data_IF_331966912477
#
_entry.id   IF_331966912477
#
_cell.length_a   1.000
_cell.length_b   1.000
_cell.length_c   1.000
_cell.angle_alpha   90.00
_cell.angle_beta   90.00
_cell.angle_gamma   90.00
#
_symmetry.space_group_name_H-M   'P 1'
#
loop_
_entity.id
_entity.type
_entity.pdbx_description
1 polymer ?
#
# COMPACT_ATOMS: atom_id res chain seq x y z
N UNK A 1 47.20 -12.01 -13.44
CA UNK A 1 46.54 -11.41 -13.05
C UNK A 1 45.76 -10.53 -14.27
N UNK A 2 45.84 -10.96 -15.81
CA UNK A 2 44.99 -10.17 -16.85
C UNK A 2 43.45 -11.08 -16.37
N UNK A 3 43.49 -12.33 -15.80
CA UNK A 3 42.36 -13.32 -16.09
C UNK A 3 41.35 -12.83 -15.04
N UNK A 4 41.47 -11.97 -14.45
CA UNK A 4 40.58 -11.83 -12.89
C UNK A 4 39.90 -10.40 -13.30
N UNK A 5 40.21 -9.99 -13.71
CA UNK A 5 39.75 -8.45 -14.49
C UNK A 5 39.15 -8.26 -15.78
N UNK A 6 39.29 -9.14 -16.53
CA UNK A 6 38.62 -9.71 -17.62
C UNK A 6 37.55 -10.70 -17.22
N UNK A 7 37.07 -11.24 -16.37
CA UNK A 7 35.74 -12.29 -15.92
C UNK A 7 34.78 -11.06 -14.87
N UNK A 8 35.56 -10.69 -14.15
CA UNK A 8 35.43 -8.97 -13.33
C UNK A 8 34.26 -8.37 -14.60
N UNK A 9 34.83 -7.29 -15.70
CA UNK A 9 34.72 -6.41 -16.35
C UNK A 9 33.19 -7.13 -17.27
N UNK A 10 33.62 -8.56 -18.01
CA UNK A 10 32.30 -9.60 -18.65
C UNK A 10 31.01 -9.28 -17.69
N UNK A 11 31.57 -9.79 -16.52
CA UNK A 11 30.11 -9.47 -15.23
C UNK A 11 29.73 -7.91 -14.79
N UNK A 12 31.07 -6.75 -15.12
CA UNK A 12 30.09 -5.81 -14.49
C UNK A 12 29.41 -5.42 -16.20
N UNK A 13 29.78 -5.70 -17.38
CA UNK A 13 28.87 -5.43 -18.58
C UNK A 13 27.59 -5.96 -18.58
N UNK A 14 27.55 -7.46 -18.37
CA UNK A 14 25.93 -8.05 -18.09
C UNK A 14 25.49 -7.29 -16.99
N UNK A 15 25.93 -6.67 -16.08
CA UNK A 15 25.05 -6.32 -15.13
C UNK A 15 24.88 -4.74 -15.50
N UNK A 16 25.70 -3.91 -16.52
CA UNK A 16 25.13 -2.80 -17.31
C UNK A 16 24.54 -3.02 -18.01
N UNK A 17 24.77 -3.78 -18.79
CA UNK A 17 23.55 -4.12 -20.28
C UNK A 17 22.35 -4.51 -19.50
N UNK A 18 22.20 -5.27 -18.76
CA UNK A 18 20.77 -5.71 -17.81
C UNK A 18 20.04 -4.14 -17.62
N UNK A 19 20.77 -2.86 -16.92
CA UNK A 19 20.22 -1.61 -16.69
C UNK A 19 19.95 -0.75 -18.13
N UNK A 20 20.59 -1.31 -19.20
CA UNK A 20 20.08 -0.64 -20.61
C UNK A 20 19.35 -0.94 -21.67
N UNK A 21 17.83 -2.22 -20.83
CA UNK A 21 17.19 -2.65 -21.25
C UNK A 21 16.09 -2.47 -20.08
N UNK A 22 15.73 -0.67 -19.36
CA UNK A 22 15.17 -0.60 -18.95
C UNK A 22 14.16 0.15 -19.78
N UNK A 23 13.12 -0.26 -20.57
CA UNK A 23 12.13 0.68 -20.85
C UNK A 23 11.70 1.09 -19.91
N UNK A 24 12.00 3.41 -20.09
CA UNK A 24 11.27 4.05 -19.01
C UNK A 24 11.63 4.00 -17.37
N UNK A 25 12.47 4.92 -17.55
CA UNK A 25 12.60 6.47 -16.60
C UNK A 25 11.49 6.90 -17.06
N UNK A 26 9.71 6.40 -16.65
CA UNK A 26 8.82 7.48 -16.68
C UNK A 26 8.92 8.04 -15.26
N UNK A 27 9.11 9.44 -15.63
CA UNK A 27 8.82 10.69 -14.61
C UNK A 27 7.54 10.04 -14.02
N UNK A 28 7.96 9.90 -12.84
CA UNK A 28 6.01 9.15 -11.76
C UNK A 28 5.78 10.55 -11.83
N UNK A 29 5.41 11.07 -12.15
CA UNK A 29 4.42 12.04 -12.10
C UNK A 29 3.93 12.10 -10.68
N UNK A 30 3.76 13.04 -9.85
CA UNK A 30 3.27 13.01 -8.48
C UNK A 30 2.14 13.84 -8.68
N UNK A 31 0.88 12.79 -8.94
CA UNK A 31 -0.69 12.80 -9.30
C UNK A 31 -0.64 13.72 -7.80
N UNK A 32 -1.97 15.02 -7.88
CA UNK A 32 -1.98 15.24 -6.47
C UNK A 32 -2.82 14.36 -5.79
N UNK A 33 -2.64 13.83 -4.64
CA UNK A 33 -3.83 13.28 -3.71
C UNK A 33 -5.02 13.44 -4.68
N UNK A 34 -5.81 12.45 -5.15
CA UNK A 34 -7.74 12.75 -5.10
C UNK A 34 -8.02 12.75 -4.26
N UNK A 35 -8.26 13.81 -3.38
CA UNK A 35 -9.49 13.51 -2.34
C UNK A 35 -10.89 13.69 -2.99
N UNK A 36 -11.17 12.28 -2.23
CA UNK A 36 -12.73 12.02 -2.97
C UNK A 36 -13.79 12.24 -2.28
N UNK A 37 -13.56 12.87 -0.64
CA UNK A 37 -14.39 12.99 0.87
C UNK A 37 -14.33 14.71 1.10
N UNK A 38 -15.30 14.86 1.20
CA UNK A 38 -14.93 16.90 1.99
C UNK A 38 -16.05 16.94 2.77
N UNK A 39 -15.71 17.36 4.22
CA UNK A 39 -14.52 17.20 4.76
C UNK A 39 -14.11 15.87 4.28
N UNK A 40 -12.31 15.59 4.10
CA UNK A 40 -11.46 14.64 4.07
C UNK A 40 -11.02 14.36 5.38
N UNK A 41 -10.44 13.13 5.91
CA UNK A 41 -9.65 13.11 6.89
C UNK A 41 -8.87 13.54 7.16
N UNK A 42 -7.75 13.90 6.11
CA UNK A 42 -6.23 15.15 6.14
C UNK A 42 -7.14 16.77 6.54
N UNK A 43 -8.27 17.39 5.95
CA UNK A 43 -8.78 18.23 6.34
C UNK A 43 -9.03 18.46 8.18
N UNK A 44 -9.84 17.07 8.41
CA UNK A 44 -10.29 16.89 9.94
C UNK A 44 -8.79 16.88 10.68
N UNK A 45 -8.15 16.32 10.34
CA UNK A 45 -6.36 16.25 11.26
C UNK A 45 -5.96 17.49 11.46
N UNK A 46 -5.63 18.05 10.26
CA UNK A 46 -4.90 19.34 10.21
C UNK A 46 -5.70 20.68 10.14
N UNK A 47 -6.69 20.57 10.24
CA UNK A 47 -8.10 21.81 11.07
C UNK A 47 -8.98 21.14 11.78
N UNK A 48 -8.61 20.81 13.08
CA UNK A 48 -9.65 19.63 13.89
C UNK A 48 -10.52 20.60 14.28
N UNK A 49 -10.27 21.98 14.52
CA UNK A 49 -10.97 23.36 15.52
C UNK A 49 -11.98 23.65 14.95
N UNK A 50 -11.44 23.73 13.37
CA UNK A 50 -12.64 23.97 12.61
C UNK A 50 -13.91 22.97 12.31
N UNK A 51 -14.00 21.78 12.27
CA UNK A 51 -14.84 21.34 13.00
C UNK A 51 -15.89 20.32 13.99
N UNK A 52 -14.50 20.31 14.86
CA UNK A 52 -14.61 19.43 16.40
C UNK A 52 -16.29 20.23 16.69
N UNK A 53 -16.95 19.47 17.06
CA UNK A 53 -18.58 19.11 17.67
C UNK A 53 -19.48 19.40 16.53
N UNK A 54 -18.86 19.60 15.51
CA UNK A 54 -20.18 19.81 13.93
C UNK A 54 -20.12 18.30 13.31
N UNK A 55 -21.73 18.77 12.95
CA UNK A 55 -22.02 17.61 11.88
C UNK A 55 -21.06 17.77 10.42
N UNK A 56 -20.64 16.23 10.17
CA UNK A 56 -19.70 15.97 8.96
C UNK A 56 -20.05 15.06 7.98
N UNK A 57 -20.21 15.20 6.88
CA UNK A 57 -20.62 13.77 6.18
C UNK A 57 -19.46 13.25 5.36
N UNK A 58 -18.66 12.48 6.05
CA UNK A 58 -17.41 11.27 5.90
C UNK A 58 -17.62 10.32 4.61
N UNK A 59 -17.57 10.04 3.82
CA UNK A 59 -17.40 9.00 2.74
C UNK A 59 -15.59 8.32 2.70
N UNK A 60 -15.81 7.04 2.71
CA UNK A 60 -14.48 6.15 2.86
C UNK A 60 -14.89 4.46 2.84
N UNK A 61 -14.09 3.58 2.24
CA UNK A 61 -13.94 2.53 2.38
C UNK A 61 -13.57 1.70 3.46
N UNK A 62 -14.98 1.03 4.05
CA UNK A 62 -14.81 0.57 5.12
C UNK A 62 -13.17 -0.90 5.29
N UNK A 63 -12.65 -0.70 5.97
CA UNK A 63 -11.08 -1.49 6.42
C UNK A 63 -11.30 -2.12 7.20
N UNK A 64 -10.53 -3.17 7.68
CA UNK A 64 -9.92 -4.09 8.73
C UNK A 64 -11.22 -4.62 9.24
N UNK A 65 -11.67 -4.64 10.42
CA UNK A 65 -12.60 -5.28 10.93
C UNK A 65 -14.07 -4.39 11.90
N UNK A 66 -15.09 -4.54 11.81
CA UNK A 66 -15.75 -4.19 13.12
C UNK A 66 -15.35 -4.25 14.60
N UNK A 67 -14.90 -3.54 15.40
CA UNK A 67 -14.68 -3.68 16.63
C UNK A 67 -15.97 -3.30 17.73
N UNK A 68 -16.72 -4.51 17.75
CA UNK A 68 -18.18 -4.70 18.44
C UNK A 68 -17.94 -4.34 19.47
N UNK A 69 -18.09 -3.14 20.37
CA UNK A 69 -18.33 -3.10 21.84
C UNK A 69 -19.85 -2.98 22.42
N UNK A 70 -20.26 -3.81 23.14
CA UNK A 70 -21.66 -3.63 23.20
C UNK A 70 -22.63 -3.15 22.05
N UNK A 71 -23.52 -2.14 22.28
CA UNK A 71 -24.64 -1.59 21.34
C UNK A 71 -23.52 -1.03 20.05
N UNK A 72 -22.47 -0.69 20.43
CA UNK A 72 -21.86 -0.43 19.22
C UNK A 72 -20.52 -0.79 18.61
N UNK A 73 -19.95 -0.23 17.72
CA UNK A 73 -19.01 -1.00 17.35
C UNK A 73 -17.83 0.18 16.65
N UNK A 74 -16.69 0.26 16.70
CA UNK A 74 -15.53 0.89 15.71
C UNK A 74 -15.68 0.67 14.47
N UNK A 75 -15.19 1.16 13.43
CA UNK A 75 -14.96 1.06 11.85
C UNK A 75 -13.76 1.92 11.64
N UNK A 76 -12.98 1.48 10.55
CA UNK A 76 -12.48 2.81 10.23
C UNK A 76 -12.69 2.90 8.52
N UNK A 77 -12.70 4.12 7.85
CA UNK A 77 -13.38 4.91 6.88
C UNK A 77 -12.09 5.15 6.43
N UNK A 78 -11.59 4.33 5.16
CA UNK A 78 -9.73 5.63 4.40
C UNK A 78 -10.14 5.92 3.14
N UNK A 79 -10.54 7.19 3.15
CA UNK A 79 -11.00 8.31 2.19
C UNK A 79 -9.62 8.76 1.11
N UNK A 80 -8.47 7.77 0.99
CA UNK A 80 -7.11 8.08 0.52
C UNK A 80 -7.80 7.71 -1.30
N UNK A 81 -6.43 8.19 -1.73
CA UNK A 81 -6.37 7.93 -3.18
C UNK A 81 -6.56 6.80 -3.72
N UNK A 82 -6.41 5.25 -2.98
CA UNK A 82 -6.74 3.94 -3.08
C UNK A 82 -8.12 3.34 -2.83
N UNK A 83 -8.95 4.39 -2.27
CA UNK A 83 -10.29 4.02 -1.91
C UNK A 83 -11.51 3.20 -2.84
N UNK A 84 -11.15 3.88 -4.44
CA UNK A 84 -11.95 3.60 -5.48
C UNK A 84 -10.82 2.29 -6.49
N UNK A 85 -9.69 2.37 -6.37
CA UNK A 85 -8.85 1.96 -7.30
C UNK A 85 -7.74 1.98 -6.31
N UNK A 86 -7.05 0.53 -6.91
CA UNK A 86 -5.76 -0.11 -6.13
C UNK A 86 -4.65 0.76 -7.19
N UNK A 87 -3.70 0.19 -6.78
CA UNK A 87 -2.60 0.80 -7.53
C UNK A 87 -2.13 -0.17 -8.99
N UNK A 88 -2.49 -1.57 -8.26
CA UNK A 88 -2.32 -2.57 -9.07
C UNK A 88 -3.21 -2.84 -10.53
N UNK A 89 -4.69 -2.20 -10.06
CA UNK A 89 -5.17 -1.91 -11.33
C UNK A 89 -4.94 -0.46 -12.37
N UNK A 90 -4.00 -0.04 -11.62
CA UNK A 90 -3.59 1.36 -12.27
C UNK A 90 -4.25 2.82 -11.68
N UNK A 91 -4.53 2.48 -10.82
CA UNK A 91 -4.42 3.86 -9.80
C UNK A 91 -3.32 4.68 -9.80
N UNK A 92 -3.29 5.77 -9.83
CA UNK A 92 -2.16 6.68 -9.84
C UNK A 92 -1.53 6.64 -8.18
N UNK A 93 0.18 6.69 -8.21
CA UNK A 93 0.79 6.79 -6.67
C UNK A 93 0.60 8.12 -6.36
N UNK A 94 -0.29 7.97 -5.17
CA UNK A 94 -0.80 9.66 -4.60
C UNK A 94 -1.29 9.01 -3.20
N UNK A 95 -0.38 10.40 -2.01
CA UNK A 95 -1.06 10.07 -0.57
C UNK A 95 -0.43 8.76 -0.07
N UNK A 96 -1.34 8.72 1.12
CA UNK A 96 -1.00 7.66 1.99
C UNK A 96 -2.42 6.86 2.61
N UNK A 97 -2.06 5.64 3.35
CA UNK A 97 -3.39 5.33 4.01
C UNK A 97 -3.90 6.43 4.71
N UNK A 98 -4.98 6.71 5.24
CA UNK A 98 -5.54 7.94 5.54
C UNK A 98 -6.46 7.63 5.51
N UNK A 99 -7.30 7.56 6.84
CA UNK A 99 -8.73 7.60 7.08
C UNK A 99 -9.12 8.23 8.15
N UNK A 100 -10.56 7.74 9.02
CA UNK A 100 -10.87 8.24 10.57
C UNK A 100 -11.69 7.32 10.79
N UNK A 101 -11.80 6.85 12.18
CA UNK A 101 -12.09 6.10 12.84
C UNK A 101 -13.81 6.23 13.18
N UNK A 102 -14.57 5.83 13.33
CA UNK A 102 -16.28 6.05 13.20
C UNK A 102 -16.73 4.95 14.55
N UNK A 103 -17.42 5.75 15.25
CA UNK A 103 -17.84 4.69 16.19
C UNK A 103 -19.88 4.80 15.62
N UNK A 104 -20.29 3.99 15.62
CA UNK A 104 -21.55 3.44 15.04
C UNK A 104 -22.72 2.20 15.81
N UNK A 105 -23.73 2.63 16.06
CA UNK A 105 -24.73 1.35 15.96
C UNK A 105 -24.04 0.21 15.78
N UNK A 106 -23.54 -1.05 16.59
CA UNK A 106 -23.47 -2.38 15.97
C UNK A 106 -24.05 -2.97 15.10
N UNK A 107 -25.11 -2.84 14.89
CA UNK A 107 -26.25 -3.40 13.83
C UNK A 107 -25.44 -2.75 12.78
N UNK A 108 -25.60 -1.61 12.41
CA UNK A 108 -25.09 -0.70 10.91
C UNK A 108 -23.81 -1.72 10.88
N UNK A 109 -22.81 -1.78 11.99
CA UNK A 109 -21.31 -2.05 11.57
C UNK A 109 -21.49 -3.74 11.14
N UNK A 110 -22.75 -4.50 11.41
CA UNK A 110 -23.19 -5.75 11.01
C UNK A 110 -23.77 -5.93 9.63
N UNK A 111 -24.52 -4.40 9.19
CA UNK A 111 -24.44 -4.48 7.90
C UNK A 111 -23.29 -4.18 6.54
N UNK A 112 -22.34 -3.82 6.58
CA UNK A 112 -21.54 -3.99 6.05
C UNK A 112 -20.35 -5.05 5.89
N UNK A 113 -20.50 -5.80 4.84
CA UNK A 113 -20.65 -7.21 4.14
C UNK A 113 -18.58 -7.69 4.03
N UNK A 114 -18.38 -6.55 3.60
CA UNK A 114 -16.49 -6.78 3.20
C UNK A 114 -16.03 -5.52 4.00
N UNK A 115 -15.52 -5.60 4.60
CA UNK A 115 -14.16 -4.70 5.35
C UNK A 115 -12.98 -4.96 4.44
N UNK A 116 -12.01 -3.83 3.76
CA UNK A 116 -10.82 -3.83 3.06
C UNK A 116 -9.92 -4.61 3.89
N UNK A 117 -9.13 -6.01 3.23
CA UNK A 117 -8.01 -6.47 3.19
C UNK A 117 -7.61 -6.80 2.30
N UNK A 118 -5.99 -7.94 2.53
CA UNK A 118 -5.13 -7.66 1.42
C UNK A 118 -5.59 -8.65 0.50
N UNK A 119 -7.38 -8.98 0.75
CA UNK A 119 -7.61 -9.96 -0.68
C UNK A 119 -8.62 -9.15 -0.95
N UNK A 120 -9.43 -8.09 -0.30
CA UNK A 120 -10.70 -7.63 -0.53
C UNK A 120 -10.79 -5.98 -0.57
N UNK A 121 -10.89 -5.52 -1.47
CA UNK A 121 -11.47 -4.15 -1.42
C UNK A 121 -12.65 -4.08 -0.57
N UNK A 122 -12.93 -2.98 0.61
CA UNK A 122 -13.94 -2.94 1.27
C UNK A 122 -15.67 -1.95 1.00
N UNK A 123 -16.09 -2.12 1.19
CA UNK A 123 -17.47 -1.28 0.92
C UNK A 123 -17.04 0.35 0.67
N UNK A 124 -17.87 0.45 0.12
CA UNK A 124 -17.35 2.32 -0.04
C UNK A 124 -18.94 2.57 0.47
N UNK A 125 -18.62 3.56 2.26
CA UNK A 125 -19.93 3.95 2.83
C UNK A 125 -19.60 5.16 3.07
N UNK A 126 -20.73 5.90 3.23
CA UNK A 126 -20.92 7.52 3.60
C UNK A 126 -21.47 7.60 4.85
N UNK A 127 -20.97 8.08 5.72
CA UNK A 127 -21.37 8.53 7.46
C UNK A 127 -21.78 10.10 7.39
N UNK A 128 -22.82 10.28 8.04
CA UNK A 128 -23.11 11.50 8.90
C UNK A 128 -23.42 11.48 10.26
N UNK A 129 -22.56 12.29 10.86
CA UNK A 129 -22.01 11.93 12.36
C UNK A 129 -21.71 13.53 13.44
N UNK A 130 -20.99 13.23 14.06
CA UNK A 130 -20.90 14.71 14.60
C UNK A 130 -19.53 14.35 14.53
N UNK A 131 -18.07 15.19 14.48
CA UNK A 131 -16.81 15.20 14.42
C UNK A 131 -15.85 15.53 15.92
N UNK A 132 -15.61 13.98 16.40
CA UNK A 132 -14.97 15.03 17.70
C UNK A 132 -13.09 14.79 17.39
N UNK A 133 -12.93 16.17 17.76
CA UNK A 133 -11.25 16.30 17.71
C UNK A 133 -11.06 15.61 18.55
N UNK A 134 -11.27 15.91 19.96
CA UNK A 134 -10.78 15.25 21.24
C UNK A 134 -12.29 14.72 22.09
N UNK A 135 -12.36 13.38 21.57
CA UNK A 135 -13.87 12.92 22.15
C UNK A 135 -13.83 12.47 23.64
N UNK A 136 -15.26 13.08 24.51
CA UNK A 136 -14.91 13.15 25.66
C UNK A 136 -15.10 11.40 26.42
N UNK A 137 -15.90 11.17 25.59
CA UNK A 137 -16.73 9.57 25.59
C UNK A 137 -15.31 8.58 25.47
N UNK A 138 -14.20 9.12 24.71
CA UNK A 138 -13.13 7.60 24.46
C UNK A 138 -11.97 8.55 24.66
N UNK A 139 -11.83 9.03 25.92
CA UNK A 139 -10.23 9.36 26.19
C UNK A 139 -9.51 10.28 25.70
N UNK A 140 -10.42 10.72 24.96
CA UNK A 140 -9.70 11.85 23.80
C UNK A 140 -9.26 11.68 22.44
N UNK A 141 -9.88 10.82 22.08
CA UNK A 141 -9.37 10.25 20.79
C UNK A 141 -10.07 11.20 19.56
N UNK A 142 -9.83 11.15 18.62
CA UNK A 142 -10.20 11.70 17.26
C UNK A 142 -11.16 10.93 16.72
N UNK A 143 -12.95 11.30 16.82
CA UNK A 143 -13.36 10.36 16.00
C UNK A 143 -14.72 10.82 15.56
N UNK A 144 -15.61 10.44 14.78
CA UNK A 144 -16.98 10.63 14.33
C UNK A 144 -17.92 9.60 14.94
N UNK A 145 -18.35 10.13 15.72
CA UNK A 145 -20.48 9.66 15.99
C UNK A 145 -21.34 9.76 14.83
N UNK A 146 -21.21 8.72 14.33
CA UNK A 146 -21.70 8.34 13.00
C UNK A 146 -23.48 8.44 13.69
N UNK A 147 -24.59 9.16 13.21
CA UNK A 147 -25.85 8.62 13.39
C UNK A 147 -26.62 8.00 12.11
N UNK A 148 -26.10 7.96 11.12
CA UNK A 148 -26.42 7.36 9.91
C UNK A 148 -25.38 6.59 9.29
N UNK A 149 -25.83 5.72 8.71
CA UNK A 149 -24.61 5.29 7.70
C UNK A 149 -25.32 4.94 5.87
N UNK A 150 -24.64 4.99 5.23
CA UNK A 150 -25.00 4.98 3.50
C UNK A 150 -24.17 3.75 3.08
N UNK A 151 -24.93 2.86 2.50
CA UNK A 151 -23.65 1.82 1.25
C UNK A 151 -23.73 2.25 -0.24
N UNK A 152 -22.57 3.13 -0.26
CA UNK A 152 -22.50 3.70 -1.59
C UNK A 152 -22.06 2.89 -2.86
N UNK A 153 -21.22 1.90 -2.21
CA UNK A 153 -20.62 1.10 -2.94
C UNK A 153 -20.33 -0.09 -2.45
N UNK A 154 -20.34 -1.47 -3.23
CA UNK A 154 -20.55 -2.91 -2.83
C UNK A 154 -18.39 -3.09 -3.00
N UNK A 155 -18.15 -3.71 -1.78
CA UNK A 155 -16.91 -4.63 -1.67
C UNK A 155 -16.64 -5.57 -2.37
N UNK A 156 -15.53 -5.67 -3.14
CA UNK A 156 -15.03 -6.98 -3.94
C UNK A 156 -13.87 -7.54 -4.03
N UNK A 157 -13.27 -8.34 -4.92
CA UNK A 157 -11.87 -9.06 -4.49
C UNK A 157 -10.97 -8.19 -4.81
N UNK A 158 -9.91 -7.99 -4.16
CA UNK A 158 -8.65 -7.18 -4.85
C UNK A 158 -8.08 -7.48 -5.87
N UNK A 159 -8.15 -6.71 -6.68
CA UNK A 159 -7.53 -7.07 -8.20
C UNK A 159 -5.47 -6.76 -8.29
N UNK A 160 -5.35 -8.07 -8.00
CA UNK A 160 -3.63 -8.11 -7.78
C UNK A 160 -3.35 -9.26 -9.16
N UNK A 161 -3.44 -8.38 -10.10
CA UNK A 161 -2.33 -9.69 -11.80
C UNK A 161 -1.05 -9.52 -11.21
N UNK A 162 -0.63 -10.69 -11.36
CA UNK A 162 0.67 -10.95 -12.14
C UNK A 162 0.92 -9.98 -13.32
N UNK A 163 1.78 -9.23 -13.25
CA UNK A 163 2.73 -8.32 -13.97
C UNK A 163 3.15 -8.97 -14.93
N UNK A 164 3.29 -9.18 -16.34
CA UNK A 164 4.42 -10.08 -17.27
C UNK A 164 6.01 -9.30 -17.23
N UNK A 165 5.75 -7.76 -16.77
CA UNK A 165 6.85 -7.21 -17.29
C UNK A 165 7.32 -7.44 -15.57
N UNK A 166 7.06 -7.32 -14.59
CA UNK A 166 7.56 -7.19 -13.38
C UNK A 166 7.98 -9.12 -13.11
N UNK A 167 7.64 -9.83 -13.80
CA UNK A 167 7.99 -11.33 -13.95
C UNK A 167 9.10 -11.58 -14.49
N UNK A 168 8.92 -11.00 -15.53
CA UNK A 168 10.36 -10.97 -16.84
C UNK A 168 11.66 -10.34 -16.18
N UNK A 169 11.41 -9.29 -15.47
CA UNK A 169 12.16 -8.66 -14.59
C UNK A 169 12.97 -9.30 -13.46
N UNK A 170 12.31 -10.16 -12.74
CA UNK A 170 12.98 -11.11 -11.71
C UNK A 170 13.53 -12.34 -11.90
N UNK A 171 12.63 -12.75 -12.89
CA UNK A 171 13.94 -13.78 -13.85
C UNK A 171 15.09 -13.57 -14.58
N UNK A 172 14.91 -12.50 -15.19
CA UNK A 172 16.16 -11.48 -15.83
C UNK A 172 17.34 -11.29 -14.29
N UNK A 173 16.98 -10.86 -12.98
CA UNK A 173 17.51 -10.57 -11.91
C UNK A 173 17.96 -11.52 -11.01
N UNK A 174 17.37 -12.87 -11.37
CA UNK A 174 17.13 -13.95 -10.38
C UNK A 174 18.18 -14.48 -11.30
N UNK A 175 18.66 -14.78 -12.75
CA UNK A 175 19.91 -15.66 -13.58
C UNK A 175 21.01 -14.75 -13.50
N UNK A 176 21.03 -13.12 -13.36
CA UNK A 176 22.01 -12.29 -13.06
C UNK A 176 22.77 -12.55 -11.85
N UNK A 177 21.95 -12.79 -10.78
CA UNK A 177 22.68 -13.32 -9.66
C UNK A 177 23.08 -14.23 -9.61
N UNK A 178 22.40 -15.77 -10.24
CA UNK A 178 22.79 -16.90 -10.08
C UNK A 178 24.36 -17.30 -10.71
N UNK A 179 24.30 -16.22 -11.87
CA UNK A 179 25.42 -16.30 -12.46
C UNK A 179 26.86 -15.32 -11.69
N UNK A 180 26.77 -14.81 -11.17
CA UNK A 180 26.90 -13.79 -10.52
C UNK A 180 28.22 -14.83 -9.05
N UNK A 181 27.04 -15.54 -8.64
CA UNK A 181 27.08 -16.34 -7.53
C UNK A 181 28.24 -17.67 -8.12
N UNK A 182 28.00 -18.42 -9.22
CA UNK A 182 28.64 -19.52 -9.91
C UNK A 182 29.91 -18.84 -10.41
N UNK A 183 30.31 -17.57 -10.93
CA UNK A 183 31.40 -17.01 -11.09
C UNK A 183 32.54 -16.76 -10.03
N UNK A 184 32.02 -16.58 -8.82
CA UNK A 184 32.55 -16.57 -7.56
C UNK A 184 33.06 -17.87 -7.05
N UNK A 185 32.31 -18.78 -7.32
CA UNK A 185 32.16 -20.11 -6.60
C UNK A 185 33.43 -20.67 -7.21
N UNK A 186 33.69 -20.83 -8.61
CA UNK A 186 34.65 -21.04 -9.86
C UNK A 186 35.92 -20.32 -9.31
N UNK A 187 36.00 -18.78 -9.28
CA UNK A 187 36.65 -18.39 -8.76
C UNK A 187 37.77 -19.24 -7.69
N UNK A 188 37.01 -19.43 -6.64
CA UNK A 188 37.56 -19.68 -5.16
C UNK A 188 37.92 -21.42 -5.48
N UNK A 189 37.42 -22.11 -6.04
CA UNK A 189 37.71 -23.25 -6.37
C UNK A 189 39.28 -23.82 -7.27
N UNK A 190 39.66 -22.52 -8.33
CA UNK A 190 40.49 -23.14 -8.93
C UNK A 190 41.42 -22.22 -8.54
N UNK A 191 41.54 -21.25 -7.41
CA UNK A 191 42.67 -20.76 -6.50
C UNK A 191 43.18 -22.31 -5.33
N UNK A 192 42.39 -22.62 -4.80
CA UNK A 192 42.48 -23.71 -3.88
C UNK A 192 43.34 -25.11 -4.91
N UNK A 193 42.48 -25.27 -5.80
CA UNK A 193 43.62 -26.40 -6.71
C UNK A 193 45.07 -25.97 -7.46
N UNK A 194 45.05 -24.39 -7.62
CA UNK A 194 46.44 -23.87 -8.06
C UNK A 194 47.57 -24.00 -6.72
N UNK A 195 46.80 -23.84 -5.58
CA UNK A 195 47.42 -23.98 -4.51
C UNK A 195 48.49 -25.02 -4.28
N UNK A 196 47.45 -25.98 -4.56
CA UNK A 196 48.04 -27.63 -4.10
C UNK A 196 48.85 -28.73 -5.48
N UNK A 197 49.23 -27.91 -6.78
CA UNK A 197 49.95 -28.08 -7.32
C UNK A 197 51.28 -27.54 -7.10
N UNK A 198 51.53 -26.74 -6.13
CA UNK A 198 53.05 -26.14 -5.60
C UNK A 198 53.45 -26.58 -4.50
N UNK A 199 53.74 -27.72 -4.31
CA UNK A 199 54.30 -28.48 -3.71
C UNK A 199 55.18 -29.35 -3.93
#
# INVERSE_FOLDING_TARGET
>A
MCGRTITRLVALGAVCGALLIAPGLSAVAWASPQVYSAPSSVELVEHPGTYDGKTVTFQGEAIGEAMVRGDYAWIHLNDDAYMLKNVEEGAALGGYNTGMPVWIPADEARSIQVFGDYKHEGEIVRVEGTFNAACAQHGGDMDIHATSIEHVAPGRDAKDPVHPNKALLAVVLTLAAGALWWAEGHAGIRERAGLSRRR
#
